data_IF_186569557209
#
_entry.id   IF_186569557209
#
_cell.length_a   1.000
_cell.length_b   1.000
_cell.length_c   1.000
_cell.angle_alpha   90.00
_cell.angle_beta   90.00
_cell.angle_gamma   90.00
#
_symmetry.space_group_name_H-M   'P 1'
#
loop_
_entity.id
_entity.type
_entity.pdbx_description
1 polymer ?
#
# COMPACT_ATOMS: atom_id res chain seq x y z
N UNK A 1 -13.33 25.36 25.09
CA UNK A 1 -12.65 24.10 25.37
C UNK A 1 -13.05 22.98 24.35
N UNK A 2 -11.41 22.66 23.87
CA UNK A 2 -11.56 21.57 22.75
C UNK A 2 -12.00 20.36 23.63
N UNK A 3 -12.67 19.47 23.04
CA UNK A 3 -13.01 18.02 23.37
C UNK A 3 -12.78 16.56 23.27
N UNK A 4 -12.40 16.93 21.62
CA UNK A 4 -12.30 15.92 20.68
C UNK A 4 -10.82 16.67 19.75
N UNK A 5 -10.16 15.98 19.43
CA UNK A 5 -8.93 15.72 18.63
C UNK A 5 -8.81 14.96 17.10
N UNK A 6 -9.25 15.19 15.82
CA UNK A 6 -8.94 14.71 15.21
C UNK A 6 -7.39 14.78 14.07
N UNK A 7 -6.30 13.66 14.57
CA UNK A 7 -4.80 13.61 13.81
C UNK A 7 -5.44 12.87 12.72
N UNK A 8 -4.89 14.12 11.36
CA UNK A 8 -4.65 13.28 10.15
C UNK A 8 -3.30 12.47 10.57
N UNK A 9 -2.83 11.38 9.13
CA UNK A 9 -2.07 10.27 9.52
C UNK A 9 -0.82 11.23 8.15
N UNK A 10 -0.76 11.52 7.49
CA UNK A 10 0.13 12.14 6.96
C UNK A 10 0.61 13.47 7.29
N UNK A 11 1.76 13.56 7.41
CA UNK A 11 2.35 15.00 8.03
C UNK A 11 2.08 15.60 9.55
N UNK A 12 1.16 14.81 9.76
CA UNK A 12 1.36 14.33 11.61
C UNK A 12 1.10 13.66 12.36
N UNK A 13 1.16 12.16 11.92
CA UNK A 13 1.82 11.30 12.71
C UNK A 13 2.61 10.38 11.76
N UNK A 14 3.12 10.81 10.76
CA UNK A 14 3.80 9.89 9.65
C UNK A 14 5.08 11.12 9.00
N UNK A 15 6.14 11.45 9.84
CA UNK A 15 7.10 12.69 8.97
C UNK A 15 7.52 12.42 7.55
N UNK A 16 7.96 12.67 6.86
CA UNK A 16 7.71 12.25 5.33
C UNK A 16 9.71 11.96 5.40
N UNK A 17 10.53 12.45 6.41
CA UNK A 17 12.28 12.38 6.47
C UNK A 17 12.68 10.78 6.30
N UNK A 18 11.63 9.87 6.54
CA UNK A 18 12.15 8.12 5.78
C UNK A 18 11.39 7.65 4.59
N UNK A 19 10.82 8.79 3.94
CA UNK A 19 9.72 8.11 3.09
C UNK A 19 10.42 6.81 1.57
N UNK A 20 11.63 7.64 1.02
CA UNK A 20 11.84 6.95 0.58
C UNK A 20 12.84 5.57 0.78
N UNK A 21 13.32 5.74 1.68
CA UNK A 21 14.10 4.27 2.15
C UNK A 21 13.00 3.28 2.49
N UNK A 22 11.97 3.69 3.67
CA UNK A 22 10.60 3.23 3.62
C UNK A 22 10.23 2.67 2.59
N UNK A 23 9.93 3.02 1.48
CA UNK A 23 8.73 3.18 -0.12
C UNK A 23 9.79 1.96 -0.79
N UNK A 24 11.28 2.14 -1.24
CA UNK A 24 11.94 1.08 -1.48
C UNK A 24 12.00 -0.21 -0.90
N UNK A 25 11.97 -0.20 0.56
CA UNK A 25 11.67 -1.32 1.53
C UNK A 25 10.45 -1.90 1.29
N UNK A 26 9.26 -0.91 1.60
CA UNK A 26 8.18 -1.71 1.34
C UNK A 26 7.32 -1.91 0.11
N UNK A 27 8.86 -1.93 -1.07
CA UNK A 27 7.87 -2.19 -2.41
C UNK A 27 8.88 -3.68 -2.89
N UNK A 28 9.94 -3.47 -2.39
CA UNK A 28 10.72 -4.70 -2.37
C UNK A 28 10.28 -5.79 -1.42
N UNK A 29 9.78 -5.93 -0.58
CA UNK A 29 8.67 -6.72 0.06
C UNK A 29 7.44 -7.24 -0.13
N UNK A 30 7.03 -5.89 -1.23
CA UNK A 30 5.90 -6.66 -1.67
C UNK A 30 5.81 -7.59 -3.00
N UNK A 31 7.23 -7.30 -3.81
CA UNK A 31 7.66 -7.96 -4.83
C UNK A 31 7.81 -9.53 -4.05
N UNK A 32 8.49 -9.88 -3.11
CA UNK A 32 9.01 -10.74 -2.13
C UNK A 32 7.04 -12.11 -2.06
N UNK A 33 6.57 -10.78 -1.32
CA UNK A 33 5.35 -11.63 -0.69
C UNK A 33 4.52 -12.38 -1.55
N UNK A 34 4.75 -11.64 -3.29
CA UNK A 34 3.81 -11.84 -4.21
C UNK A 34 4.71 -12.76 -5.35
N UNK A 35 5.86 -13.35 -5.02
CA UNK A 35 6.63 -14.31 -6.30
C UNK A 35 6.06 -15.73 -6.64
N UNK A 36 5.31 -16.06 -5.30
CA UNK A 36 4.76 -17.25 -5.22
C UNK A 36 3.53 -17.41 -6.17
N UNK A 37 3.13 -16.31 -5.94
CA UNK A 37 1.55 -15.56 -6.98
C UNK A 37 1.69 -15.11 -8.21
N UNK A 38 2.52 -14.37 -7.95
CA UNK A 38 2.34 -13.72 -9.39
C UNK A 38 3.70 -13.48 -9.93
N UNK A 39 4.10 -13.40 -11.83
CA UNK A 39 5.69 -12.85 -11.65
C UNK A 39 6.01 -11.92 -11.42
N UNK A 40 7.10 -12.07 -10.83
CA UNK A 40 7.78 -10.66 -9.94
C UNK A 40 7.87 -9.49 -10.63
N UNK A 41 8.66 -9.60 -11.71
CA UNK A 41 8.61 -8.58 -12.97
C UNK A 41 7.02 -7.90 -13.27
N UNK A 42 5.99 -8.41 -12.94
CA UNK A 42 4.74 -7.66 -13.47
C UNK A 42 3.87 -6.97 -12.50
N UNK A 43 4.78 -7.47 -10.87
CA UNK A 43 3.96 -6.97 -9.48
C UNK A 43 4.33 -5.18 -9.98
N UNK A 44 5.49 -4.72 -9.55
CA UNK A 44 5.63 -3.14 -9.74
C UNK A 44 4.56 -2.17 -11.14
N UNK A 45 4.89 -2.69 -11.89
CA UNK A 45 3.54 -2.46 -13.29
C UNK A 45 2.42 -2.53 -12.79
N UNK A 46 2.12 -3.52 -12.43
CA UNK A 46 0.60 -3.59 -11.95
C UNK A 46 -0.43 -2.85 -10.65
N UNK A 47 0.64 -2.56 -10.00
CA UNK A 47 0.79 -1.98 -8.78
C UNK A 47 0.70 -0.03 -8.82
N UNK A 48 1.41 -0.17 -9.75
CA UNK A 48 1.53 1.24 -10.33
C UNK A 48 0.25 2.15 -10.71
N UNK A 49 -0.05 0.67 -11.79
CA UNK A 49 -1.50 1.23 -12.65
C UNK A 49 -2.94 0.97 -11.66
N UNK A 50 -2.74 0.07 -10.63
CA UNK A 50 -3.82 0.24 -9.90
C UNK A 50 -3.66 1.26 -8.61
N UNK A 51 -2.52 1.83 -8.01
CA UNK A 51 -2.45 3.29 -7.42
C UNK A 51 -2.94 4.78 -8.58
N UNK A 52 -2.97 4.81 -9.84
CA UNK A 52 -3.16 5.85 -11.03
C UNK A 52 -4.95 5.31 -10.96
N UNK A 53 -5.29 4.51 -11.45
CA UNK A 53 -6.62 4.13 -11.57
C UNK A 53 -7.26 4.22 -10.16
N UNK A 54 -6.81 4.47 -9.12
CA UNK A 54 -7.36 4.52 -7.83
C UNK A 54 -7.31 6.29 -7.81
N UNK A 55 -5.97 6.94 -7.92
CA UNK A 55 -6.04 8.34 -7.64
C UNK A 55 -7.04 9.33 -8.57
N UNK A 56 -7.14 8.22 -9.95
CA UNK A 56 -7.70 9.12 -11.08
C UNK A 56 -9.19 9.34 -10.86
N UNK A 57 -9.70 8.65 -9.84
CA UNK A 57 -11.03 7.94 -8.98
C UNK A 57 -11.69 9.22 -8.50
N UNK A 58 -12.67 9.46 -8.86
CA UNK A 58 -13.14 10.56 -8.88
C UNK A 58 -14.33 10.83 -7.14
N UNK A 59 -15.21 10.93 -6.72
CA UNK A 59 -15.60 11.14 -5.58
C UNK A 59 -17.65 10.30 -6.05
N UNK A 60 -17.65 10.15 -7.44
CA UNK A 60 -19.12 9.35 -7.88
C UNK A 60 -18.44 8.23 -8.41
N UNK A 61 -17.25 7.65 -8.06
CA UNK A 61 -16.94 6.62 -9.03
C UNK A 61 -16.80 5.32 -7.83
N UNK A 62 -16.39 4.03 -8.46
CA UNK A 62 -16.18 3.09 -7.97
C UNK A 62 -15.21 2.96 -6.16
N UNK A 63 -15.21 2.80 -5.09
CA UNK A 63 -14.55 2.76 -3.90
C UNK A 63 -12.91 2.59 -4.64
N UNK A 64 -12.06 2.86 -4.00
CA UNK A 64 -10.51 2.86 -4.05
C UNK A 64 -9.99 1.42 -4.45
N UNK A 65 -10.19 0.27 -3.41
CA UNK A 65 -10.19 -0.82 -3.50
C UNK A 65 -10.94 -1.65 -4.81
N UNK A 66 -11.90 -1.36 -5.15
CA UNK A 66 -12.59 -1.40 -6.40
C UNK A 66 -12.00 -0.89 -7.71
N UNK A 67 -11.20 0.63 -7.77
CA UNK A 67 -11.00 0.99 -8.80
C UNK A 67 -9.29 0.18 -8.79
N UNK A 68 -8.82 0.37 -7.83
CA UNK A 68 -7.21 -0.63 -7.83
C UNK A 68 -7.05 -2.17 -8.06
N UNK A 69 -7.92 -2.71 -7.91
CA UNK A 69 -8.35 -4.03 -7.77
C UNK A 69 -8.85 -3.95 -9.36
N UNK A 70 -9.59 -3.16 -9.64
CA UNK A 70 -10.15 -3.83 -11.31
C UNK A 70 -8.75 -3.20 -12.37
N UNK A 71 -8.04 -2.23 -12.06
CA UNK A 71 -6.65 -2.35 -12.55
C UNK A 71 -5.73 -3.16 -12.19
N UNK A 72 -5.07 -3.36 -11.54
CA UNK A 72 -4.15 -4.65 -10.60
C UNK A 72 -4.33 -5.80 -10.80
N UNK A 73 -5.88 -6.22 -10.54
CA UNK A 73 -6.02 -7.80 -10.93
C UNK A 73 -5.68 -8.61 -12.23
N UNK A 74 -6.20 -7.95 -13.42
CA UNK A 74 -6.36 -8.39 -14.66
C UNK A 74 -4.29 -7.89 -15.08
N UNK A 75 -3.61 -7.55 -14.76
CA UNK A 75 -2.27 -7.25 -15.06
C UNK A 75 -1.20 -8.61 -13.87
N UNK A 76 -1.99 -8.53 -12.84
CA UNK A 76 -1.05 -9.40 -11.83
C UNK A 76 -1.86 -10.81 -12.23
N UNK A 77 -3.12 -11.20 -13.22
CA UNK A 77 -3.18 -12.46 -13.27
C UNK A 77 -3.98 -13.41 -12.45
N UNK A 78 -4.43 -12.20 -11.28
CA UNK A 78 -4.87 -12.73 -9.99
C UNK A 78 -6.54 -12.52 -9.80
N UNK A 79 -7.53 -13.72 -9.44
CA UNK A 79 -8.58 -12.53 -8.69
C UNK A 79 -8.45 -11.72 -7.59
N UNK A 80 -9.43 -10.87 -7.13
CA UNK A 80 -9.64 -10.12 -6.68
C UNK A 80 -9.53 -10.58 -5.32
N UNK A 81 -10.26 -11.93 -5.20
CA UNK A 81 -9.98 -12.44 -3.82
C UNK A 81 -8.71 -13.21 -3.03
N UNK A 82 -8.15 -13.66 -4.09
CA UNK A 82 -6.23 -14.25 -4.14
C UNK A 82 -5.80 -12.58 -3.85
N UNK A 83 -5.76 -11.56 -4.29
CA UNK A 83 -4.84 -10.08 -4.44
C UNK A 83 -5.45 -9.40 -2.72
N UNK A 84 -6.72 -9.94 -2.98
CA UNK A 84 -6.74 -9.57 -1.56
C UNK A 84 -6.27 -10.28 0.38
N UNK A 85 -6.54 -11.45 -0.38
CA UNK A 85 -5.75 -12.20 0.57
C UNK A 85 -4.33 -12.23 0.59
N UNK A 86 -3.19 -12.07 -0.19
CA UNK A 86 -2.64 -11.96 -0.75
C UNK A 86 -1.54 -10.17 0.54
N UNK A 87 -2.33 -9.18 -0.07
CA UNK A 87 -2.15 -8.26 0.64
C UNK A 87 -2.79 -8.19 2.30
N UNK A 88 -3.40 -8.90 3.07
CA UNK A 88 -4.36 -9.10 4.39
C UNK A 88 -2.72 -10.10 4.66
N UNK A 89 -2.19 -11.05 4.48
CA UNK A 89 -1.17 -11.57 4.99
C UNK A 89 0.49 -10.86 4.88
N UNK A 90 0.42 -9.53 3.55
CA UNK A 90 1.72 -9.27 3.83
C UNK A 90 1.76 -8.40 4.99
N UNK A 91 0.32 -7.62 5.18
CA UNK A 91 0.09 -6.22 6.10
C UNK A 91 0.36 -7.34 7.66
N UNK A 92 -0.44 -8.43 7.81
CA UNK A 92 -0.12 -9.24 8.82
C UNK A 92 1.83 -10.10 9.31
N UNK A 93 2.42 -10.17 8.63
CA UNK A 93 3.15 -10.69 8.51
C UNK A 93 4.53 -9.79 8.02
N UNK A 94 4.39 -9.56 7.09
CA UNK A 94 6.00 -8.95 6.32
C UNK A 94 6.06 -7.41 6.79
N UNK A 95 4.68 -6.81 6.88
CA UNK A 95 4.62 -4.97 7.54
C UNK A 95 5.24 -4.69 8.61
N UNK A 96 5.14 -5.38 9.78
CA UNK A 96 5.56 -5.18 10.95
C UNK A 96 7.02 -5.44 11.08
N UNK A 97 7.71 -6.31 10.12
CA UNK A 97 9.11 -6.21 10.04
C UNK A 97 10.05 -4.74 9.55
N UNK A 98 9.01 -4.09 8.27
CA UNK A 98 9.85 -2.61 7.76
C UNK A 98 9.65 -1.92 8.88
N UNK A 99 9.24 -2.20 10.63
CA UNK A 99 9.27 -1.06 11.53
C UNK A 99 11.26 -0.44 11.88
N UNK A 100 11.85 -1.49 11.61
CA UNK A 100 13.27 -1.10 11.56
C UNK A 100 13.84 -0.39 10.60
N UNK A 101 12.99 0.43 9.45
CA UNK A 101 12.86 1.25 8.74
C UNK A 101 12.13 2.97 8.74
N UNK A 102 11.87 2.95 10.08
CA UNK A 102 10.83 3.72 10.17
C UNK A 102 11.29 4.18 11.98
N UNK A 103 10.76 5.42 12.48
CA UNK A 103 11.29 6.05 13.87
C UNK A 103 10.34 7.08 13.74
N UNK A 104 9.34 6.82 15.62
CA UNK A 104 8.53 7.76 15.66
C UNK A 104 9.53 9.45 16.14
N UNK A 105 9.38 10.09 15.20
CA UNK A 105 9.24 11.51 15.28
C UNK A 105 8.37 12.00 16.97
N UNK A 106 9.37 12.62 17.71
CA UNK A 106 9.42 13.19 18.83
C UNK A 106 8.43 14.41 18.71
N UNK A 107 8.13 15.01 17.88
CA UNK A 107 7.57 16.28 17.39
C UNK A 107 6.30 16.12 16.76
N UNK A 108 5.84 14.57 16.41
CA UNK A 108 4.34 14.63 16.19
C UNK A 108 3.37 14.25 17.23
#
# INVERSE_FOLDING_TARGET
MIDTVLFDLDQALLPYADFERFGECLFASFVECFADRMRPDLFMPAFMKGVEAMDANRRSGPTNTEAFGGAFCPMAGLSPEVAKEAFAEFYATWFPGLREHTRPSPEA
#
